data_IF_770806656901
#
_entry.id   IF_770806656901
#
_cell.length_a   1.000
_cell.length_b   1.000
_cell.length_c   1.000
_cell.angle_alpha   90.00
_cell.angle_beta   90.00
_cell.angle_gamma   90.00
#
_symmetry.space_group_name_H-M   'P 1'
#
loop_
_entity.id
_entity.type
_entity.pdbx_description
1 polymer ?
#
# COMPACT_ATOMS: atom_id res chain seq x y z
N UNK A 1 15.20 -26.96 -30.02
CA UNK A 1 14.83 -26.17 -30.33
C UNK A 1 13.87 -25.17 -29.88
N UNK A 2 14.55 -23.80 -29.25
CA UNK A 2 13.77 -23.34 -28.57
C UNK A 2 12.70 -22.48 -29.16
N UNK A 3 11.57 -22.84 -29.30
CA UNK A 3 10.27 -22.19 -29.55
C UNK A 3 10.44 -20.93 -28.88
N UNK A 4 10.89 -20.04 -29.93
CA UNK A 4 10.52 -18.49 -29.19
C UNK A 4 9.27 -18.12 -29.94
N UNK A 5 8.22 -17.55 -28.77
CA UNK A 5 6.70 -17.18 -28.80
C UNK A 5 6.95 -16.19 -29.79
N UNK A 6 6.20 -16.65 -30.85
CA UNK A 6 5.82 -15.55 -31.69
C UNK A 6 5.30 -14.11 -31.57
N UNK A 7 6.25 -12.84 -31.17
CA UNK A 7 5.65 -12.12 -30.67
C UNK A 7 3.96 -11.93 -31.35
N UNK A 8 2.88 -11.27 -30.69
CA UNK A 8 1.85 -10.91 -30.94
C UNK A 8 1.90 -9.45 -31.26
N UNK A 9 3.15 -8.90 -31.63
CA UNK A 9 3.51 -8.06 -32.53
C UNK A 9 4.78 -7.43 -32.85
N UNK A 10 5.45 -8.71 -33.53
CA UNK A 10 6.73 -9.23 -33.83
C UNK A 10 7.07 -8.27 -35.56
N UNK A 11 8.12 -7.89 -35.17
CA UNK A 11 8.61 -6.69 -36.77
C UNK A 11 9.98 -7.58 -36.84
N UNK A 12 10.64 -7.85 -37.66
CA UNK A 12 11.65 -8.08 -37.89
C UNK A 12 12.11 -7.07 -39.47
N UNK A 13 13.80 -7.09 -39.51
CA UNK A 13 14.32 -6.55 -39.97
C UNK A 13 15.28 -7.05 -40.86
N UNK A 14 15.60 -7.24 -42.57
CA UNK A 14 16.70 -7.66 -42.79
C UNK A 14 17.63 -7.11 -43.78
N UNK A 15 18.58 -6.31 -44.17
CA UNK A 15 19.48 -6.02 -44.97
C UNK A 15 19.21 -6.40 -46.22
N UNK A 16 18.83 -7.18 -46.79
CA UNK A 16 18.60 -7.72 -48.06
C UNK A 16 17.11 -8.18 -48.60
N UNK A 17 16.51 -8.78 -47.45
CA UNK A 17 15.25 -9.07 -47.40
C UNK A 17 14.11 -7.57 -47.07
N UNK A 18 14.34 -7.25 -45.95
CA UNK A 18 13.76 -5.96 -45.49
C UNK A 18 14.25 -5.30 -44.90
N UNK A 19 14.89 -3.97 -45.19
CA UNK A 19 15.62 -3.20 -44.72
C UNK A 19 15.13 -2.23 -43.10
N UNK A 20 13.12 -2.55 -43.57
CA UNK A 20 12.47 -1.75 -42.82
C UNK A 20 12.89 0.22 -43.25
N UNK A 21 12.33 0.47 -42.14
CA UNK A 21 11.55 0.63 -41.04
C UNK A 21 10.70 0.02 -41.45
N UNK A 22 10.04 -1.57 -40.67
CA UNK A 22 8.81 -2.57 -40.29
C UNK A 22 8.44 -2.05 -39.16
N UNK A 23 7.07 -1.95 -39.20
CA UNK A 23 6.36 -1.49 -37.68
C UNK A 23 5.20 -2.28 -37.22
N UNK A 24 5.04 -2.67 -36.66
CA UNK A 24 3.82 -3.50 -35.99
C UNK A 24 3.06 -3.22 -35.00
N UNK A 25 1.28 -3.11 -34.69
CA UNK A 25 0.98 -3.24 -33.61
C UNK A 25 0.04 -4.27 -32.79
N UNK A 26 0.50 -4.52 -31.48
CA UNK A 26 -0.22 -5.36 -30.92
C UNK A 26 -1.79 -5.62 -31.07
N UNK A 27 -2.25 -6.62 -31.59
CA UNK A 27 -3.61 -6.81 -31.64
C UNK A 27 -3.64 -7.75 -30.53
N UNK A 28 -3.93 -7.45 -29.41
CA UNK A 28 -4.01 -8.24 -28.06
C UNK A 28 -5.55 -9.36 -28.05
N UNK A 29 -6.44 -9.28 -28.81
CA UNK A 29 -7.25 -10.03 -29.69
C UNK A 29 -6.75 -10.98 -29.86
N UNK A 30 -5.29 -11.45 -30.42
CA UNK A 30 -4.52 -12.09 -31.19
C UNK A 30 -4.08 -12.76 -30.34
N UNK A 31 -4.11 -12.45 -29.05
CA UNK A 31 -3.22 -13.20 -27.94
C UNK A 31 -3.44 -14.34 -26.92
N UNK A 32 -5.29 -14.34 -27.17
CA UNK A 32 -5.69 -15.03 -25.81
C UNK A 32 -5.47 -16.40 -26.22
N UNK A 33 -4.81 -17.60 -27.20
CA UNK A 33 -4.99 -18.66 -27.13
C UNK A 33 -3.26 -19.24 -27.46
N UNK A 34 -2.53 -18.12 -27.23
CA UNK A 34 -1.29 -18.52 -27.24
C UNK A 34 -0.88 -19.25 -25.90
N UNK A 35 -0.54 -20.12 -26.27
CA UNK A 35 0.10 -21.13 -25.06
C UNK A 35 1.83 -20.89 -24.63
N UNK A 36 2.80 -20.04 -23.59
CA UNK A 36 3.96 -20.26 -22.87
C UNK A 36 4.65 -21.28 -22.32
N UNK A 37 5.11 -21.61 -22.65
CA UNK A 37 6.40 -22.61 -22.01
C UNK A 37 7.21 -21.86 -20.94
N UNK A 38 6.95 -22.47 -19.99
CA UNK A 38 7.95 -21.44 -18.43
C UNK A 38 8.44 -22.68 -17.79
N UNK A 39 9.52 -22.71 -18.23
CA UNK A 39 10.59 -24.59 -17.65
C UNK A 39 9.83 -25.67 -18.49
N UNK A 40 9.23 -26.33 -17.50
CA UNK A 40 8.24 -27.51 -18.12
C UNK A 40 6.47 -27.68 -17.99
N UNK A 41 6.22 -26.11 -17.54
CA UNK A 41 4.68 -25.76 -17.07
C UNK A 41 4.65 -25.03 -18.83
N UNK A 42 3.42 -25.51 -19.04
CA UNK A 42 2.39 -25.06 -20.39
C UNK A 42 1.63 -23.68 -19.78
N UNK A 43 1.46 -22.76 -19.71
CA UNK A 43 0.06 -22.23 -19.70
C UNK A 43 -0.36 -21.18 -20.72
N UNK A 44 -1.51 -21.23 -20.90
CA UNK A 44 -2.21 -19.92 -21.57
C UNK A 44 -1.64 -18.74 -21.45
N UNK A 45 -1.34 -17.39 -22.36
CA UNK A 45 -1.18 -16.20 -21.79
C UNK A 45 -2.39 -15.85 -21.43
N UNK A 46 -3.17 -15.77 -21.60
CA UNK A 46 -4.24 -15.30 -21.23
C UNK A 46 -4.40 -15.83 -20.03
N UNK A 47 -4.16 -16.86 -19.18
CA UNK A 47 -4.51 -16.93 -17.80
C UNK A 47 -2.99 -16.51 -16.80
N UNK A 48 -1.95 -16.48 -17.86
CA UNK A 48 -0.53 -16.09 -17.43
C UNK A 48 -0.64 -14.43 -16.77
N UNK A 49 -1.58 -13.36 -17.46
CA UNK A 49 -1.21 -12.12 -17.67
C UNK A 49 -2.24 -11.44 -18.90
N UNK A 50 -2.81 -10.55 -16.81
CA UNK A 50 -3.89 -9.77 -18.20
C UNK A 50 -3.44 -8.51 -18.05
N UNK A 51 -3.75 -8.54 -19.60
CA UNK A 51 -3.03 -6.58 -20.01
C UNK A 51 -4.03 -5.71 -19.73
N UNK A 52 -4.98 -5.90 -19.56
CA UNK A 52 -5.74 -4.99 -18.44
C UNK A 52 -6.07 -3.46 -19.48
N UNK A 53 -5.56 -2.31 -18.99
CA UNK A 53 -5.71 -1.13 -20.33
C UNK A 53 -4.29 -0.87 -20.64
N UNK A 54 -3.22 -1.76 -20.84
CA UNK A 54 -1.78 -1.58 -21.32
C UNK A 54 -2.01 -1.11 -22.79
N UNK A 55 -1.90 0.40 -23.04
CA UNK A 55 -2.20 0.62 -23.94
C UNK A 55 -1.80 0.05 -25.61
N UNK A 56 -2.17 0.11 -26.72
CA UNK A 56 -1.83 -0.47 -27.95
C UNK A 56 -0.29 -0.67 -27.92
N UNK A 57 0.53 -2.24 -27.20
CA UNK A 57 1.77 -2.06 -27.63
C UNK A 57 2.15 -2.14 -29.12
N UNK A 58 3.48 -2.08 -29.48
CA UNK A 58 4.15 -1.79 -30.97
C UNK A 58 5.28 -2.32 -31.04
N UNK A 59 6.15 -2.61 -32.39
CA UNK A 59 7.62 -2.68 -32.47
C UNK A 59 7.88 -2.62 -33.68
N UNK A 60 9.39 -1.94 -33.85
CA UNK A 60 9.93 -1.15 -35.19
C UNK A 60 11.09 -2.04 -35.14
N UNK A 61 11.64 -2.30 -36.38
CA UNK A 61 12.76 -2.69 -36.78
C UNK A 61 13.28 -2.44 -37.84
N UNK A 62 14.38 -1.91 -37.83
CA UNK A 62 15.54 -0.99 -39.12
C UNK A 62 16.71 -1.81 -39.03
N UNK A 63 17.43 -2.06 -40.38
CA UNK A 63 18.87 -2.78 -40.87
C UNK A 63 19.56 -1.85 -42.26
N UNK A 64 19.80 -0.64 -41.65
CA UNK A 64 20.02 0.16 -43.15
C UNK A 64 21.41 -0.19 -43.37
N UNK A 65 22.71 -1.40 -42.61
CA UNK A 65 23.76 -1.14 -43.07
C UNK A 65 24.23 -2.66 -42.46
N UNK A 66 25.14 -3.83 -42.92
CA UNK A 66 25.63 -4.60 -41.86
C UNK A 66 26.23 -4.43 -40.92
N UNK A 67 26.42 -3.14 -40.25
CA UNK A 67 27.04 -2.15 -39.13
C UNK A 67 26.10 -1.26 -38.16
N UNK A 68 24.48 -1.07 -38.97
CA UNK A 68 23.52 -0.23 -38.56
C UNK A 68 22.26 -0.48 -38.49
N UNK A 69 21.95 -0.75 -37.31
CA UNK A 69 20.81 -1.18 -37.92
C UNK A 69 20.14 -0.87 -36.24
N UNK A 70 18.29 -0.75 -36.18
CA UNK A 70 17.50 -0.63 -34.85
C UNK A 70 16.68 -1.31 -35.14
N UNK A 71 16.22 -1.52 -33.45
CA UNK A 71 14.95 -2.21 -33.04
C UNK A 71 14.22 -1.90 -31.77
N UNK A 72 12.86 -1.83 -31.82
CA UNK A 72 12.19 -1.15 -30.83
C UNK A 72 10.66 -1.80 -30.70
N UNK A 73 10.99 -2.17 -29.42
CA UNK A 73 9.64 -2.74 -29.18
C UNK A 73 9.00 -2.18 -27.61
N UNK A 74 7.34 -1.51 -27.63
CA UNK A 74 6.85 -0.68 -26.28
C UNK A 74 5.79 -0.94 -26.45
N UNK A 75 5.34 0.54 -25.76
CA UNK A 75 4.19 1.48 -26.04
C UNK A 75 3.62 2.20 -27.41
N UNK A 76 2.67 1.80 -28.19
CA UNK A 76 2.77 2.90 -29.23
C UNK A 76 2.28 3.99 -28.75
N UNK A 77 2.52 5.52 -28.86
CA UNK A 77 1.74 7.05 -28.93
C UNK A 77 1.19 7.15 -29.99
N UNK A 78 0.15 8.10 -29.66
CA UNK A 78 -0.93 8.96 -30.21
C UNK A 78 0.07 8.95 -31.64
N UNK A 79 -0.41 8.38 -33.05
CA UNK A 79 0.26 8.58 -34.00
C UNK A 79 1.17 7.56 -34.58
N UNK A 80 0.70 6.35 -33.71
CA UNK A 80 1.26 5.17 -34.44
C UNK A 80 2.88 4.79 -34.25
N UNK A 81 3.90 5.76 -33.87
CA UNK A 81 5.07 5.50 -33.51
C UNK A 81 5.84 4.83 -31.98
N UNK A 82 6.48 3.76 -31.71
CA UNK A 82 6.57 3.56 -30.56
C UNK A 82 7.15 4.95 -29.91
N UNK A 83 6.59 4.67 -28.80
CA UNK A 83 7.38 5.77 -27.62
C UNK A 83 8.05 4.90 -26.37
N UNK A 84 9.37 5.58 -26.18
CA UNK A 84 10.01 5.39 -24.93
C UNK A 84 9.81 6.47 -23.60
N UNK A 85 9.17 7.99 -24.27
CA UNK A 85 9.43 9.03 -23.83
C UNK A 85 7.75 9.72 -23.04
N UNK A 86 6.76 8.97 -22.57
CA UNK A 86 5.74 9.22 -22.33
C UNK A 86 5.77 9.46 -20.56
N UNK A 87 4.52 10.25 -20.32
CA UNK A 87 4.75 10.11 -18.32
C UNK A 87 3.91 8.60 -18.33
N UNK A 88 4.86 8.30 -17.67
CA UNK A 88 4.83 6.59 -17.52
C UNK A 88 3.14 6.10 -16.88
N UNK A 89 2.63 7.36 -15.84
CA UNK A 89 1.45 7.49 -15.15
C UNK A 89 0.39 7.00 -15.85
N UNK A 90 0.32 7.35 -17.10
CA UNK A 90 -1.20 7.53 -17.94
C UNK A 90 -1.57 5.74 -18.61
N UNK A 91 -0.61 4.60 -18.72
CA UNK A 91 -1.64 3.69 -19.39
C UNK A 91 -1.48 2.17 -18.03
N UNK A 92 -2.64 1.58 -18.15
CA UNK A 92 -2.68 0.31 -17.68
C UNK A 92 -1.93 -0.28 -16.75
N UNK A 93 -2.03 -1.69 -16.09
CA UNK A 93 -1.09 -2.31 -15.94
C UNK A 93 -1.20 -3.48 -15.98
N UNK A 94 -0.09 -4.23 -16.82
CA UNK A 94 -0.89 -5.78 -16.17
C UNK A 94 -0.40 -6.54 -15.64
N UNK A 95 -1.20 -7.59 -14.95
CA UNK A 95 -1.52 -8.05 -13.83
C UNK A 95 -0.73 -9.67 -14.01
N UNK A 96 -0.40 -10.21 -13.20
CA UNK A 96 0.47 -11.64 -13.10
C UNK A 96 -0.29 -11.98 -11.79
N UNK A 97 -1.36 -13.40 -12.13
CA UNK A 97 -1.95 -14.20 -10.90
C UNK A 97 -0.91 -15.05 -10.50
N UNK A 98 -0.06 -15.16 -9.29
CA UNK A 98 0.93 -15.86 -9.20
C UNK A 98 0.65 -16.89 -8.10
N UNK A 99 -0.79 -17.02 -7.25
CA UNK A 99 -1.55 -18.53 -6.85
C UNK A 99 -1.78 -19.25 -7.81
N UNK A 100 -2.44 -18.57 -9.17
CA UNK A 100 -2.59 -19.66 -10.29
C UNK A 100 -1.74 -19.97 -10.93
N UNK A 101 -0.37 -19.40 -11.35
CA UNK A 101 1.19 -19.97 -12.27
C UNK A 101 1.61 -21.10 -10.94
N UNK A 102 1.69 -20.74 -9.46
CA UNK A 102 1.78 -21.77 -8.74
C UNK A 102 1.24 -23.31 -8.47
N UNK A 103 0.02 -22.70 -8.60
CA UNK A 103 -1.04 -24.06 -8.86
C UNK A 103 -0.77 -24.63 -10.30
N UNK A 104 -0.50 -23.90 -10.90
CA UNK A 104 -0.69 -24.81 -12.54
C UNK A 104 0.69 -25.39 -12.54
N UNK A 105 1.74 -24.74 -11.70
CA UNK A 105 3.15 -25.50 -11.54
C UNK A 105 3.46 -26.70 -10.78
N UNK A 106 2.29 -26.82 -9.96
CA UNK A 106 2.56 -27.44 -9.24
C UNK A 106 3.27 -27.31 -7.48
N UNK A 107 3.17 -26.32 -6.89
CA UNK A 107 4.46 -25.77 -6.16
C UNK A 107 3.58 -25.58 -4.81
N UNK A 108 3.80 -26.73 -4.09
CA UNK A 108 3.97 -26.71 -2.52
C UNK A 108 3.88 -25.40 -2.15
N UNK A 109 2.93 -25.09 -0.90
CA UNK A 109 3.24 -24.07 0.06
C UNK A 109 3.14 -22.38 -0.19
N UNK A 110 2.77 -22.44 -1.10
CA UNK A 110 1.77 -21.01 -1.60
C UNK A 110 0.73 -20.61 -1.43
N UNK A 111 -0.11 -21.44 -2.26
CA UNK A 111 -1.42 -22.16 -1.71
C UNK A 111 -1.95 -22.60 -0.48
N UNK A 112 -1.23 -22.73 -0.01
CA UNK A 112 -1.12 -23.08 2.09
C UNK A 112 -0.72 -22.11 2.63
N UNK A 113 -0.65 -21.41 2.22
CA UNK A 113 -0.69 -19.64 2.88
C UNK A 113 -1.47 -18.95 3.31
N UNK A 114 -1.90 -18.53 4.45
CA UNK A 114 -2.75 -17.51 4.12
C UNK A 114 -3.23 -16.22 3.82
N UNK A 115 -2.71 -17.02 2.50
CA UNK A 115 -2.97 -15.68 1.10
C UNK A 115 -3.79 -15.83 0.36
N UNK A 116 -4.83 -14.96 -0.09
CA UNK A 116 -5.99 -15.50 -1.43
C UNK A 116 -5.89 -14.45 -2.26
N UNK A 117 -4.72 -13.73 -2.52
CA UNK A 117 -4.08 -12.70 -3.59
C UNK A 117 -3.02 -13.07 -3.76
N UNK A 118 -2.15 -13.12 -4.86
CA UNK A 118 -0.52 -12.90 -4.94
C UNK A 118 -0.56 -12.18 -6.47
N UNK A 119 -0.43 -10.74 -6.66
CA UNK A 119 -0.60 -10.23 -7.98
C UNK A 119 0.90 -10.07 -8.16
N UNK A 120 1.29 -9.89 -9.24
CA UNK A 120 2.39 -8.90 -9.85
C UNK A 120 1.68 -7.99 -10.98
N UNK A 121 1.64 -6.74 -10.51
CA UNK A 121 1.42 -5.59 -11.65
C UNK A 121 2.34 -5.00 -12.10
N UNK A 122 2.54 -4.96 -13.53
CA UNK A 122 3.93 -4.29 -14.17
C UNK A 122 3.33 -3.25 -15.16
N UNK A 123 3.70 -2.11 -14.72
CA UNK A 123 3.22 -0.88 -15.79
C UNK A 123 3.54 -1.14 -17.14
N UNK A 124 3.68 0.38 -18.01
CA UNK A 124 4.32 0.41 -19.30
C UNK A 124 5.59 -0.27 -19.08
N UNK A 125 6.28 -0.64 -20.23
CA UNK A 125 7.33 -1.66 -20.50
C UNK A 125 7.76 -1.02 -22.21
N UNK A 126 8.92 -0.89 -22.01
CA UNK A 126 9.27 -1.18 -23.67
C UNK A 126 11.13 -1.17 -23.46
N UNK A 127 11.51 -1.54 -24.98
CA UNK A 127 13.00 -1.65 -24.78
C UNK A 127 12.99 -0.65 -25.79
N UNK A 128 14.99 -0.26 -26.48
CA UNK A 128 15.24 -0.10 -28.06
C UNK A 128 17.21 -0.35 -28.04
N UNK A 129 17.50 -0.78 -29.11
CA UNK A 129 18.45 -0.87 -29.26
C UNK A 129 18.97 -0.31 -30.52
N UNK A 130 19.83 0.41 -30.50
CA UNK A 130 20.44 1.23 -31.64
C UNK A 130 22.17 0.80 -31.53
N UNK A 131 22.31 -0.04 -33.45
CA UNK A 131 23.53 0.13 -33.47
C UNK A 131 23.72 0.99 -34.45
N UNK A 132 24.74 1.51 -34.09
CA UNK A 132 25.74 2.69 -35.31
C UNK A 132 27.13 1.95 -35.71
N UNK A 133 27.64 1.83 -36.60
CA UNK A 133 29.54 2.01 -37.10
C UNK A 133 29.64 0.75 -36.27
N UNK A 134 28.87 -0.55 -35.92
CA UNK A 134 29.16 -1.82 -34.80
C UNK A 134 29.63 -1.46 -33.93
N UNK A 135 28.63 -0.62 -33.19
CA UNK A 135 28.82 -0.25 -31.86
C UNK A 135 27.61 -0.08 -31.66
N UNK A 136 26.76 -0.97 -30.04
CA UNK A 136 25.41 -0.81 -29.87
C UNK A 136 25.70 1.01 -28.68
N UNK A 137 24.86 1.58 -29.47
CA UNK A 137 24.70 2.30 -28.24
C UNK A 137 24.27 2.76 -26.85
N UNK A 138 24.65 3.54 -26.02
CA UNK A 138 24.00 3.53 -24.75
C UNK A 138 23.44 4.56 -25.00
N UNK A 139 22.22 4.87 -25.08
CA UNK A 139 21.61 6.66 -25.01
C UNK A 139 21.43 7.51 -23.51
N UNK A 140 20.68 6.50 -22.56
CA UNK A 140 20.98 7.22 -21.61
C UNK A 140 21.69 7.18 -20.62
N UNK A 141 23.18 6.27 -20.66
CA UNK A 141 24.19 6.11 -20.03
C UNK A 141 24.57 5.61 -18.66
N UNK A 142 23.15 4.26 -18.67
CA UNK A 142 22.82 4.11 -17.31
C UNK A 142 22.21 2.44 -17.57
N UNK A 143 22.63 1.61 -16.81
CA UNK A 143 22.19 0.11 -17.11
C UNK A 143 22.63 -0.72 -18.29
N UNK A 144 23.84 -0.24 -18.86
CA UNK A 144 24.46 0.01 -20.21
C UNK A 144 23.78 -0.24 -21.61
N UNK A 145 24.66 -1.22 -22.41
CA UNK A 145 24.09 -0.80 -23.84
C UNK A 145 22.87 -1.13 -24.67
N UNK A 146 22.04 -0.17 -25.07
CA UNK A 146 20.27 -0.19 -25.42
C UNK A 146 19.79 0.74 -24.23
N UNK A 147 19.11 0.88 -24.58
CA UNK A 147 17.75 1.36 -23.61
C UNK A 147 16.38 0.72 -23.06
N UNK A 148 16.34 0.83 -21.98
CA UNK A 148 14.85 0.28 -21.35
C UNK A 148 13.98 1.09 -20.53
N UNK A 149 12.94 1.25 -20.70
CA UNK A 149 11.78 1.83 -19.50
C UNK A 149 11.06 0.86 -19.20
N UNK A 150 10.67 0.60 -17.57
CA UNK A 150 9.80 0.15 -17.27
C UNK A 150 9.19 1.35 -16.02
N UNK A 151 7.99 1.49 -16.28
CA UNK A 151 6.83 2.72 -14.98
C UNK A 151 6.74 2.13 -13.96
N UNK A 152 6.18 0.53 -13.71
CA UNK A 152 5.92 0.41 -12.73
C UNK A 152 5.83 -1.00 -12.01
N UNK A 153 6.36 -1.55 -11.14
CA UNK A 153 6.64 -3.03 -10.71
C UNK A 153 5.89 -2.94 -9.32
N UNK A 154 4.62 -3.72 -9.23
CA UNK A 154 4.18 -4.29 -7.74
C UNK A 154 3.92 -5.38 -7.54
N UNK A 155 4.32 -5.55 -6.19
CA UNK A 155 3.58 -6.97 -5.85
C UNK A 155 2.53 -6.56 -4.91
N UNK A 156 1.14 -7.17 -5.37
CA UNK A 156 -0.03 -7.15 -4.09
C UNK A 156 -0.23 -8.55 -3.57
N UNK A 157 -0.35 -8.39 -2.47
CA UNK A 157 -0.41 -9.76 -1.54
C UNK A 157 -1.71 -9.16 -0.97
N UNK A 158 -3.12 -10.33 -0.57
CA UNK A 158 -4.54 -10.03 0.37
C UNK A 158 -3.94 -11.28 0.84
N UNK A 159 -4.10 -10.47 2.17
CA UNK A 159 -4.63 -11.40 3.19
C UNK A 159 -5.74 -11.84 4.13
N UNK A 160 -6.32 -12.16 4.24
CA UNK A 160 -7.32 -12.63 5.52
C UNK A 160 -6.69 -12.10 6.91
N UNK A 161 -5.75 -12.71 7.45
CA UNK A 161 -4.97 -12.39 8.38
C UNK A 161 -4.51 -10.65 8.51
N UNK A 162 -4.30 -10.19 7.38
CA UNK A 162 -4.24 -8.46 7.72
C UNK A 162 -5.88 -7.66 7.81
N UNK A 163 -6.74 -8.35 7.43
CA UNK A 163 -8.14 -7.91 7.60
C UNK A 163 -8.72 -8.37 9.20
N UNK A 164 -8.15 -9.66 9.84
CA UNK A 164 -8.46 -9.66 11.04
C UNK A 164 -7.52 -9.11 12.34
N UNK A 165 -6.23 -8.62 11.92
CA UNK A 165 -5.00 -7.41 12.60
C UNK A 165 -5.92 -6.18 12.43
N UNK A 166 -6.74 -5.88 11.63
CA UNK A 166 -7.32 -4.77 11.22
C UNK A 166 -9.05 -4.93 12.65
N UNK A 167 -9.23 -6.24 12.56
CA UNK A 167 -10.61 -6.10 13.99
C UNK A 167 -9.92 -5.94 15.04
N UNK A 168 -8.55 -6.87 15.48
CA UNK A 168 -8.07 -6.54 16.90
C UNK A 168 -7.93 -5.21 16.60
N UNK A 169 -7.60 -4.61 16.35
CA UNK A 169 -7.30 -2.92 16.29
C UNK A 169 -8.77 -2.26 16.87
N UNK A 170 -9.79 -2.21 16.25
CA UNK A 170 -11.20 -2.02 16.30
C UNK A 170 -11.04 -2.29 17.67
N UNK A 171 -11.55 -3.99 17.99
CA UNK A 171 -11.47 -4.47 19.06
C UNK A 171 -10.59 -3.76 20.57
N UNK A 172 -9.51 -3.69 20.19
CA UNK A 172 -8.86 -2.88 21.36
C UNK A 172 -8.92 -1.66 21.53
N UNK A 173 -9.33 -0.74 20.77
CA UNK A 173 -9.94 0.42 20.46
C UNK A 173 -11.16 0.45 20.92
N UNK A 174 -12.06 -0.44 21.02
CA UNK A 174 -13.46 -0.21 21.65
C UNK A 174 -13.39 -1.12 23.28
N UNK A 175 -12.31 -1.33 23.67
CA UNK A 175 -12.32 -1.71 25.05
C UNK A 175 -11.69 -0.31 25.66
N UNK A 176 -10.43 0.04 25.38
CA UNK A 176 -10.08 1.36 25.48
C UNK A 176 -11.45 2.67 26.02
N UNK A 177 -12.01 2.41 25.29
CA UNK A 177 -13.36 2.92 25.12
C UNK A 177 -14.58 3.25 26.44
N UNK A 178 -14.64 1.34 26.60
CA UNK A 178 -15.80 1.27 27.26
C UNK A 178 -14.67 1.43 28.78
N UNK A 179 -13.66 1.11 28.75
CA UNK A 179 -12.41 1.15 30.19
C UNK A 179 -12.56 2.89 30.03
N UNK A 180 -12.81 3.54 29.80
CA UNK A 180 -12.80 5.57 29.93
C UNK A 180 -14.07 5.53 30.63
N UNK A 181 -15.03 5.42 29.90
CA UNK A 181 -16.37 5.44 30.29
C UNK A 181 -16.80 5.34 31.77
N UNK A 182 -16.24 3.69 31.87
CA UNK A 182 -16.26 2.68 32.97
C UNK A 182 -15.60 3.62 34.22
N UNK A 183 -14.26 3.85 34.16
CA UNK A 183 -13.59 4.65 34.75
C UNK A 183 -14.34 6.37 34.95
N UNK A 184 -14.56 7.01 34.39
CA UNK A 184 -15.36 8.31 34.19
C UNK A 184 -16.80 7.88 35.27
N UNK A 185 -17.74 6.74 35.08
CA UNK A 185 -18.74 6.52 35.76
C UNK A 185 -18.73 6.45 37.15
N UNK A 186 -17.68 5.43 37.83
CA UNK A 186 -16.71 4.91 38.91
C UNK A 186 -16.32 5.94 39.41
N UNK A 187 -15.74 7.33 39.46
CA UNK A 187 -14.87 7.57 39.78
C UNK A 187 -15.16 9.24 39.87
N UNK A 188 -16.39 9.26 38.92
CA UNK A 188 -16.99 11.22 39.23
C UNK A 188 -18.08 10.73 40.82
N UNK A 189 -17.60 11.53 41.50
CA UNK A 189 -18.39 12.01 42.70
C UNK A 189 -19.22 13.00 42.93
N UNK A 190 -20.63 12.10 42.47
CA UNK A 190 -22.17 12.78 41.90
C UNK A 190 -22.44 13.63 43.26
N UNK A 191 -21.73 12.75 44.69
CA UNK A 191 -22.45 13.13 46.26
C UNK A 191 -21.46 14.99 46.38
N UNK A 192 -19.88 14.89 46.12
CA UNK A 192 -19.69 16.15 45.88
C UNK A 192 -20.01 17.20 45.06
N UNK A 193 -20.45 16.65 43.45
CA UNK A 193 -21.06 17.47 42.83
C UNK A 193 -22.30 18.29 43.35
N UNK A 194 -23.31 17.32 43.51
CA UNK A 194 -24.60 17.83 44.42
C UNK A 194 -24.13 18.45 45.76
N UNK A 195 -23.16 18.13 46.44
CA UNK A 195 -22.93 19.14 47.41
C UNK A 195 -22.54 20.45 46.92
N UNK A 196 -21.56 20.45 46.15
CA UNK A 196 -21.17 22.01 45.49
C UNK A 196 -22.20 22.82 45.57
N UNK A 197 -23.45 22.21 44.61
CA UNK A 197 -24.73 22.76 44.34
C UNK A 197 -25.72 22.88 45.15
N UNK A 198 -25.34 22.72 46.12
CA UNK A 198 -26.31 22.50 47.60
C UNK A 198 -26.77 23.88 47.97
N UNK A 199 -26.55 24.98 47.71
CA UNK A 199 -26.90 26.30 47.63
C UNK A 199 -28.56 26.43 46.71
N UNK A 200 -28.59 25.37 45.55
CA UNK A 200 -29.80 25.44 45.06
C UNK A 200 -30.62 24.54 45.93
N UNK A 201 -31.80 24.61 46.36
CA UNK A 201 -33.01 23.92 46.99
C UNK A 201 -33.04 22.53 46.71
N UNK A 202 -33.54 21.90 46.88
CA UNK A 202 -34.46 20.27 46.35
C UNK A 202 -34.17 19.96 44.66
N UNK A 203 -32.85 20.26 44.62
CA UNK A 203 -31.94 19.84 43.48
C UNK A 203 -31.97 18.19 43.65
N UNK A 204 -32.22 17.46 42.37
CA UNK A 204 -32.44 15.81 42.64
C UNK A 204 -30.99 15.76 42.14
N UNK A 205 -30.32 14.26 42.03
CA UNK A 205 -29.12 13.65 42.14
C UNK A 205 -29.09 14.06 40.60
N UNK A 206 -28.12 14.54 39.72
CA UNK A 206 -27.91 14.81 37.86
C UNK A 206 -27.85 13.05 37.72
N UNK A 207 -28.50 12.74 36.40
CA UNK A 207 -28.17 11.49 35.54
C UNK A 207 -27.02 11.91 34.82
N UNK A 208 -25.61 11.27 34.85
CA UNK A 208 -24.46 11.39 34.21
C UNK A 208 -24.62 10.54 33.01
N UNK A 209 -24.38 10.85 31.86
CA UNK A 209 -24.34 10.46 30.47
C UNK A 209 -22.80 10.76 30.08
N UNK A 210 -21.83 9.83 29.88
CA UNK A 210 -20.59 9.97 28.90
C UNK A 210 -20.47 9.23 27.46
N UNK A 211 -20.40 10.51 26.58
CA UNK A 211 -20.62 9.79 25.68
C UNK A 211 -18.68 9.95 24.67
N UNK A 212 -18.66 9.42 23.88
CA UNK A 212 -17.09 9.17 23.14
C UNK A 212 -17.54 8.74 22.25
N UNK A 213 -16.68 9.43 20.94
CA UNK A 213 -16.73 9.15 19.93
C UNK A 213 -14.90 8.29 19.36
N UNK A 214 -14.46 7.95 20.41
CA UNK A 214 -13.10 7.65 20.50
C UNK A 214 -12.92 6.34 19.39
N UNK A 215 -13.90 5.55 19.63
CA UNK A 215 -13.70 4.18 18.77
C UNK A 215 -14.07 4.87 16.80
N UNK A 216 -15.05 5.61 16.51
CA UNK A 216 -15.44 5.64 15.05
C UNK A 216 -14.15 6.57 14.86
N UNK A 217 -13.27 7.31 15.58
CA UNK A 217 -12.35 8.15 15.34
C UNK A 217 -11.28 7.60 14.91
N UNK A 218 -10.86 6.76 15.94
CA UNK A 218 -9.90 5.86 15.69
C UNK A 218 -10.18 4.84 14.19
N UNK A 219 -11.45 4.38 13.82
CA UNK A 219 -11.65 3.74 12.65
C UNK A 219 -11.33 4.82 11.28
N UNK A 220 -11.79 5.72 11.40
CA UNK A 220 -11.62 6.71 10.13
C UNK A 220 -10.18 7.55 10.26
N UNK A 221 -8.89 7.44 11.00
CA UNK A 221 -8.24 7.97 10.82
C UNK A 221 -6.61 6.86 10.56
N UNK A 222 -7.48 5.39 11.54
CA UNK A 222 -6.27 4.36 11.10
C UNK A 222 -6.86 3.07 10.03
N UNK A 223 -8.07 3.25 10.30
CA UNK A 223 -8.48 1.49 9.36
C UNK A 223 -8.95 1.58 8.02
N UNK A 224 -9.37 3.38 7.78
CA UNK A 224 -10.21 3.79 6.87
C UNK A 224 -9.03 4.42 5.86
N UNK A 225 -7.62 4.51 5.83
CA UNK A 225 -6.85 4.87 4.78
C UNK A 225 -5.99 3.92 4.47
N UNK A 226 -4.98 3.76 3.76
CA UNK A 226 -4.03 3.03 3.17
C UNK A 226 -3.07 3.61 4.07
N UNK A 227 -1.84 3.31 4.94
CA UNK A 227 -0.70 3.58 5.49
C UNK A 227 0.59 3.00 4.69
N UNK A 228 1.25 3.76 4.31
CA UNK A 228 2.18 3.80 3.39
C UNK A 228 3.67 3.97 4.32
N UNK A 229 4.90 2.75 4.33
CA UNK A 229 6.14 3.26 5.13
C UNK A 229 6.51 4.65 4.90
N UNK A 230 7.78 5.03 5.54
CA UNK A 230 8.52 6.04 5.06
C UNK A 230 9.31 5.58 3.81
N UNK A 231 9.91 4.74 4.27
CA UNK A 231 10.60 4.37 3.09
C UNK A 231 9.72 4.12 1.42
N UNK A 232 8.34 4.16 1.35
CA UNK A 232 7.29 4.08 0.63
C UNK A 232 7.52 2.91 -0.26
N UNK A 233 8.23 1.61 0.22
CA UNK A 233 8.11 0.83 -0.15
C UNK A 233 7.23 -0.17 0.21
N UNK A 234 6.51 -0.18 1.08
CA UNK A 234 5.25 -1.16 1.64
C UNK A 234 3.89 0.13 1.78
N UNK A 235 2.88 -0.31 1.33
CA UNK A 235 1.68 0.23 1.34
C UNK A 235 0.85 -1.00 2.29
N UNK A 236 -0.06 -0.78 3.72
CA UNK A 236 -0.98 -1.89 3.86
C UNK A 236 -2.33 -1.27 3.88
N UNK A 237 -3.54 -1.27 3.62
CA UNK A 237 -4.87 -1.15 3.83
C UNK A 237 -5.35 -2.07 4.47
N UNK A 238 -5.57 -1.83 5.80
CA UNK A 238 -6.31 -2.52 6.97
C UNK A 238 -7.65 -2.70 6.60
N UNK A 239 -8.50 -1.49 5.66
CA UNK A 239 -9.74 -2.08 5.32
C UNK A 239 -10.24 -3.02 4.42
N UNK A 240 -9.24 -3.02 3.54
CA UNK A 240 -9.33 -4.54 2.18
C UNK A 240 -8.25 -5.94 2.84
N UNK A 241 -7.29 -5.52 3.35
CA UNK A 241 -6.48 -6.72 4.09
C UNK A 241 -5.61 -7.04 2.96
N UNK A 242 -5.27 -5.68 2.17
CA UNK A 242 -4.11 -5.74 0.65
C UNK A 242 -2.77 -5.20 1.36
N UNK A 243 -1.88 -5.73 1.26
CA UNK A 243 -0.35 -5.23 1.32
C UNK A 243 0.15 -4.99 -0.01
N UNK A 244 0.58 -4.16 -0.60
CA UNK A 244 1.28 -4.04 -1.04
C UNK A 244 2.13 -3.54 -1.46
N UNK A 245 3.59 -3.97 -1.90
CA UNK A 245 5.08 -3.97 -2.37
C UNK A 245 5.32 -3.28 -3.93
N UNK A 246 6.38 -1.98 -3.56
CA UNK A 246 6.84 -1.10 -4.54
C UNK A 246 8.06 -1.72 -4.44
N UNK A 247 7.91 -2.42 -5.66
CA UNK A 247 9.37 -3.00 -6.06
C UNK A 247 10.25 -1.97 -6.81
N UNK A 248 9.68 -0.92 -7.57
CA UNK A 248 10.25 -0.09 -8.02
C UNK A 248 10.93 0.81 -6.68
N UNK A 249 11.14 0.96 -5.64
CA UNK A 249 11.21 1.94 -4.55
C UNK A 249 12.32 1.01 -4.26
N UNK A 250 12.84 -0.69 -3.88
CA UNK A 250 13.93 -1.37 -4.06
C UNK A 250 14.52 -1.27 -5.47
N UNK A 251 14.89 -0.44 -6.28
CA UNK A 251 15.49 -0.55 -7.08
C UNK A 251 16.83 0.69 -6.99
N UNK A 252 16.62 1.35 -5.84
CA UNK A 252 17.43 2.09 -5.44
C UNK A 252 17.57 3.79 -6.06
N UNK A 253 18.85 4.54 -5.94
CA UNK A 253 18.45 6.24 -5.58
C UNK A 253 17.91 6.17 -7.80
N UNK A 254 18.09 5.38 -8.74
CA UNK A 254 17.65 5.37 -10.15
C UNK A 254 16.79 4.54 -10.94
N UNK A 255 15.46 4.09 -9.57
CA UNK A 255 14.66 3.60 -10.24
C UNK A 255 14.60 2.37 -10.79
N UNK A 256 13.11 2.04 -11.33
CA UNK A 256 13.42 0.46 -12.34
C UNK A 256 14.45 0.95 -13.29
N UNK A 257 14.64 1.92 -14.06
CA UNK A 257 15.14 2.14 -15.40
C UNK A 257 16.47 2.65 -14.98
N UNK A 258 17.35 2.38 -13.97
CA UNK A 258 18.91 2.82 -13.77
C UNK A 258 19.62 1.33 -13.30
N UNK A 259 18.79 0.03 -13.43
CA UNK A 259 19.13 -0.77 -12.94
C UNK A 259 20.82 -1.73 -13.59
N UNK A 260 21.28 -2.21 -13.35
CA UNK A 260 22.33 -2.78 -13.90
C UNK A 260 22.06 -3.67 -14.77
N UNK A 261 22.62 -4.64 -15.69
CA UNK A 261 22.20 -5.80 -16.32
C UNK A 261 21.82 -7.20 -15.60
N UNK A 262 20.74 -7.27 -15.76
CA UNK A 262 19.88 -8.42 -15.51
C UNK A 262 19.58 -8.64 -14.10
N UNK A 263 19.36 -7.58 -13.00
CA UNK A 263 18.77 -7.22 -12.11
C UNK A 263 17.68 -8.09 -11.78
N UNK A 264 17.63 -8.11 -10.56
CA UNK A 264 17.00 -9.09 -9.97
C UNK A 264 15.73 -8.57 -8.99
N UNK A 265 14.45 -7.79 -9.03
CA UNK A 265 13.20 -7.12 -8.46
C UNK A 265 12.88 -8.08 -7.12
N UNK A 266 12.91 -9.54 -7.25
CA UNK A 266 12.30 -10.04 -6.25
C UNK A 266 14.02 -11.38 -5.69
N UNK A 267 14.25 -10.77 -4.41
CA UNK A 267 15.33 -11.73 -3.81
C UNK A 267 15.65 -11.53 -2.56
N UNK A 268 16.57 -12.35 -1.73
CA UNK A 268 16.19 -12.49 -0.23
C UNK A 268 16.88 -11.68 0.01
N UNK A 269 17.43 -10.79 -0.37
CA UNK A 269 17.98 -9.36 0.38
C UNK A 269 16.91 -7.99 0.66
N UNK A 270 15.76 -8.82 -0.03
CA UNK A 270 14.61 -7.70 -0.42
C UNK A 270 13.64 -7.81 1.09
N UNK A 271 13.29 -9.15 1.11
CA UNK A 271 12.49 -9.43 2.76
C UNK A 271 13.34 -9.22 3.76
N UNK A 272 14.20 -8.16 4.19
CA UNK A 272 14.46 -8.06 5.24
C UNK A 272 13.88 -6.67 5.48
N UNK A 273 14.36 -5.80 4.09
CA UNK A 273 13.72 -4.48 3.86
C UNK A 273 11.97 -4.39 4.07
N UNK A 274 11.11 -5.21 3.53
CA UNK A 274 10.06 -5.06 3.99
C UNK A 274 9.43 -5.22 4.92
N UNK A 275 10.21 -6.28 5.95
CA UNK A 275 9.64 -6.61 6.95
C UNK A 275 10.47 -5.22 7.75
N UNK A 276 11.54 -4.82 7.89
CA UNK A 276 12.10 -3.34 8.66
C UNK A 276 10.59 -2.06 7.97
N UNK A 277 10.55 -2.00 6.71
CA UNK A 277 9.00 -1.57 6.14
C UNK A 277 7.57 -1.10 6.97
N UNK A 278 7.47 -2.71 6.94
CA UNK A 278 5.95 -2.81 8.00
C UNK A 278 6.51 -2.99 9.11
N UNK A 279 7.47 -2.77 9.78
CA UNK A 279 7.22 -2.72 11.47
C UNK A 279 7.55 -1.25 11.29
N UNK A 280 8.00 -0.34 10.48
CA UNK A 280 7.94 0.81 10.74
C UNK A 280 6.20 0.96 10.10
N UNK A 281 5.45 0.91 9.28
CA UNK A 281 4.03 1.03 9.21
C UNK A 281 3.17 1.03 10.20
N UNK A 282 3.79 -0.27 11.49
CA UNK A 282 2.98 -0.72 12.51
C UNK A 282 3.80 0.39 13.49
N UNK A 283 4.98 1.17 13.69
CA UNK A 283 5.07 2.06 14.49
C UNK A 283 3.91 3.20 14.20
N UNK A 284 4.06 3.30 13.08
CA UNK A 284 2.88 5.06 12.51
C UNK A 284 1.92 4.54 13.22
N UNK A 285 1.35 3.38 12.65
CA UNK A 285 -0.29 3.40 12.95
C UNK A 285 -0.29 2.77 14.74
N UNK A 286 0.55 2.64 15.53
CA UNK A 286 0.33 3.17 16.97
C UNK A 286 0.90 4.23 17.14
N UNK A 287 1.32 4.94 17.09
CA UNK A 287 1.13 6.91 17.04
C UNK A 287 -0.27 7.27 16.49
N UNK A 288 -0.16 6.77 15.50
CA UNK A 288 -1.88 7.31 15.04
C UNK A 288 -3.05 6.81 15.80
N UNK A 289 -3.03 5.57 16.17
CA UNK A 289 -3.71 5.32 17.25
C UNK A 289 -3.73 6.18 18.55
N UNK A 290 -2.56 6.32 19.34
CA UNK A 290 -1.82 7.07 20.34
C UNK A 290 -2.68 8.24 20.20
N UNK A 291 -2.15 9.25 19.24
CA UNK A 291 -2.54 10.68 18.57
C UNK A 291 -4.21 10.53 18.85
N UNK A 292 -5.07 9.53 18.45
CA UNK A 292 -6.07 9.37 17.90
C UNK A 292 -6.84 9.58 19.31
N UNK A 293 -6.50 8.82 20.07
CA UNK A 293 -6.84 8.64 21.45
C UNK A 293 -6.67 9.67 22.26
N UNK A 294 -5.75 10.45 22.10
CA UNK A 294 -5.79 11.61 22.94
C UNK A 294 -5.88 12.77 22.91
N UNK A 295 -6.84 13.11 21.15
CA UNK A 295 -7.48 13.50 20.59
C UNK A 295 -9.04 13.66 20.66
N UNK A 296 -9.18 12.18 21.16
CA UNK A 296 -10.50 11.87 21.65
C UNK A 296 -10.89 11.81 23.27
N UNK A 297 -9.77 11.73 23.50
CA UNK A 297 -10.06 11.96 25.44
C UNK A 297 -10.51 13.51 25.46
N UNK A 298 -9.84 14.13 24.60
CA UNK A 298 -10.50 15.51 24.74
C UNK A 298 -11.73 15.88 24.47
N UNK A 299 -11.88 15.12 23.50
CA UNK A 299 -13.50 15.18 22.82
C UNK A 299 -14.39 14.59 23.49
N UNK A 300 -14.33 13.34 24.92
CA UNK A 300 -14.71 12.99 25.54
C UNK A 300 -15.59 13.93 26.20
N UNK A 301 -17.87 13.62 25.61
CA UNK A 301 -18.55 14.63 26.57
C UNK A 301 -19.48 14.11 27.61
N UNK A 302 -18.99 14.90 28.72
CA UNK A 302 -19.69 14.39 30.26
C UNK A 302 -21.60 15.42 29.81
N UNK A 303 -22.19 14.81 30.12
CA UNK A 303 -23.56 15.53 30.15
C UNK A 303 -24.02 14.59 31.70
N UNK A 304 -24.33 16.14 31.96
CA UNK A 304 -25.34 16.14 33.54
C UNK A 304 -26.70 17.03 33.34
N UNK A 305 -27.77 15.98 33.78
CA UNK A 305 -28.71 16.27 33.41
C UNK A 305 -29.69 16.13 34.75
N UNK A 306 -30.19 17.19 35.14
CA UNK A 306 -31.08 17.31 36.27
C UNK A 306 -32.35 17.74 35.63
N UNK A 307 -33.61 16.60 36.30
CA UNK A 307 -34.47 16.49 35.86
C UNK A 307 -35.54 16.17 36.93
N UNK A 308 -36.78 17.16 37.19
CA UNK A 308 -37.63 16.17 38.15
C UNK A 308 -39.06 17.21 37.68
N UNK A 309 -40.51 16.28 38.23
CA UNK A 309 -41.52 16.88 38.05
C UNK A 309 -42.27 17.47 39.68
N UNK A 310 -42.81 18.67 39.32
CA UNK A 310 -43.48 18.95 40.77
C UNK A 310 -44.89 19.23 40.67
N UNK A 311 -45.49 18.75 39.45
CA UNK A 311 -47.17 18.53 39.06
C UNK A 311 -47.33 19.90 38.30
N UNK A 312 -48.80 20.08 38.09
CA UNK A 312 -49.52 20.97 37.25
C UNK A 312 -49.27 22.33 37.27
N UNK A 313 -48.81 22.89 38.80
CA UNK A 313 -48.90 24.03 39.23
C UNK A 313 -47.14 24.21 39.27
N UNK A 314 -46.15 23.11 39.98
CA UNK A 314 -44.66 23.28 39.83
C UNK A 314 -44.46 23.31 38.66
N UNK A 315 -44.41 22.53 37.79
CA UNK A 315 -43.89 22.60 36.38
C UNK A 315 -43.15 21.66 36.62
N UNK A 316 -41.89 21.69 35.52
CA UNK A 316 -41.16 20.92 35.43
C UNK A 316 -39.63 20.96 35.45
N UNK A 317 -38.68 20.67 36.38
CA UNK A 317 -37.27 20.43 36.19
C UNK A 317 -36.54 19.80 35.22
N UNK A 318 -35.73 20.85 34.34
CA UNK A 318 -35.23 20.29 32.95
C UNK A 318 -33.93 20.76 32.78
N UNK A 319 -32.83 20.72 33.35
CA UNK A 319 -31.33 21.42 33.27
C UNK A 319 -30.64 20.45 32.92
N UNK A 320 -29.55 20.44 31.43
CA UNK A 320 -29.05 19.86 30.78
C UNK A 320 -27.79 20.31 30.99
N UNK A 321 -26.34 19.88 31.54
CA UNK A 321 -24.98 20.39 31.22
C UNK A 321 -24.31 19.82 30.61
N UNK A 322 -23.59 20.05 29.47
CA UNK A 322 -22.46 18.83 29.13
C UNK A 322 -21.52 19.89 28.92
N UNK A 323 -20.23 19.05 29.05
CA UNK A 323 -18.80 19.76 29.00
C UNK A 323 -18.01 18.73 28.28
N UNK A 324 -16.64 19.12 27.93
CA UNK A 324 -16.15 17.70 27.99
C UNK A 324 -14.89 17.72 28.52
N UNK A 325 -14.22 16.65 28.61
CA UNK A 325 -12.72 16.50 29.65
C UNK A 325 -11.98 17.59 29.17
N UNK A 326 -11.28 18.32 28.32
CA UNK A 326 -10.84 19.30 27.64
C UNK A 326 -11.55 20.84 28.40
N UNK A 327 -12.36 21.27 28.35
CA UNK A 327 -13.29 22.12 29.00
C UNK A 327 -12.95 21.73 30.31
N UNK A 328 -13.14 21.27 31.44
CA UNK A 328 -12.53 20.82 32.31
C UNK A 328 -11.22 21.39 33.01
N UNK A 329 -10.04 20.80 31.50
CA UNK A 329 -8.67 21.06 31.98
C UNK A 329 -8.17 22.71 31.77
N UNK A 330 -8.90 23.41 30.88
CA UNK A 330 -9.32 24.92 30.42
C UNK A 330 -9.64 25.50 31.36
N UNK A 331 -10.79 24.85 32.00
CA UNK A 331 -11.69 25.52 33.25
C UNK A 331 -12.86 26.29 32.46
N UNK A 332 -13.11 26.11 31.19
CA UNK A 332 -13.98 26.99 30.26
C UNK A 332 -14.87 25.71 30.01
N UNK A 333 -15.81 25.43 31.60
CA UNK A 333 -16.90 24.94 31.17
C UNK A 333 -18.43 25.03 30.06
N UNK A 334 -18.78 24.26 29.88
CA UNK A 334 -20.00 24.72 28.48
C UNK A 334 -21.13 25.35 29.07
N UNK A 335 -21.96 25.50 28.32
CA UNK A 335 -23.33 26.34 28.51
C UNK A 335 -24.32 25.40 28.99
N UNK A 336 -24.84 26.07 29.72
CA UNK A 336 -26.14 24.86 30.32
C UNK A 336 -26.98 25.35 30.00
N UNK A 337 -28.29 24.28 29.45
CA UNK A 337 -29.15 24.46 28.72
C UNK A 337 -30.31 24.30 30.06
N UNK A 338 -31.23 25.04 30.17
CA UNK A 338 -32.30 25.29 30.80
C UNK A 338 -33.33 25.07 30.31
N UNK A 339 -34.51 24.04 30.46
CA UNK A 339 -35.92 23.98 29.02
C UNK A 339 -36.77 23.90 30.61
N UNK A 340 -36.81 24.22 31.95
CA UNK A 340 -37.29 23.67 32.97
C UNK A 340 -38.81 24.87 33.15
N UNK A 341 -40.06 24.51 33.44
CA UNK A 341 -40.88 25.51 33.51
C UNK A 341 -41.72 25.25 34.68
N UNK A 342 -42.75 26.14 34.80
CA UNK A 342 -43.81 26.32 35.77
C UNK A 342 -42.92 27.13 36.98
N UNK A 343 -44.08 27.73 38.18
CA UNK A 343 -43.52 28.36 39.13
C UNK A 343 -42.26 28.03 40.04
N UNK A 344 -42.12 26.43 40.31
CA UNK A 344 -41.33 25.59 41.03
C UNK A 344 -39.83 25.51 40.01
N UNK A 345 -40.38 24.55 39.24
CA UNK A 345 -39.38 24.35 38.55
C UNK A 345 -38.69 25.25 37.43
N UNK A 346 -39.32 26.43 36.81
CA UNK A 346 -38.56 27.41 36.37
C UNK A 346 -37.63 28.54 37.19
N UNK A 347 -38.10 28.49 38.60
CA UNK A 347 -37.12 29.03 39.49
C UNK A 347 -35.89 28.39 40.03
N UNK A 348 -36.28 27.10 40.29
CA UNK A 348 -35.49 25.85 40.66
C UNK A 348 -34.23 25.69 39.47
N UNK A 349 -35.09 25.95 38.01
CA UNK A 349 -33.75 26.05 37.24
C UNK A 349 -33.10 27.10 36.63
N UNK A 350 -33.49 28.09 36.77
CA UNK A 350 -32.85 29.41 36.87
C UNK A 350 -31.69 29.94 37.74
N UNK A 351 -32.45 29.32 38.96
CA UNK A 351 -31.43 29.28 40.14
C UNK A 351 -29.89 28.43 39.93
N UNK A 352 -30.20 27.34 39.61
CA UNK A 352 -29.39 26.08 39.22
C UNK A 352 -28.59 26.95 37.81
N UNK A 353 -28.94 27.06 37.03
CA UNK A 353 -27.80 27.63 35.79
C UNK A 353 -27.26 28.71 36.15
N UNK A 354 -27.88 29.84 37.08
CA UNK A 354 -27.19 30.79 37.43
C UNK A 354 -26.01 30.01 38.43
N UNK A 355 -26.17 29.27 39.42
CA UNK A 355 -25.42 28.95 40.09
C UNK A 355 -24.56 27.97 39.63
N UNK A 356 -24.01 27.49 38.23
CA UNK A 356 -23.39 26.45 37.85
C UNK A 356 -22.18 27.62 37.17
N UNK A 357 -23.58 28.09 36.20
CA UNK A 357 -22.30 29.59 35.84
C UNK A 357 -20.96 30.50 36.49
N UNK A 358 -21.79 30.16 37.95
CA UNK A 358 -20.92 31.59 39.09
C UNK A 358 -19.93 30.09 39.69
N UNK A 359 -19.94 28.64 39.29
CA UNK A 359 -19.41 27.54 40.23
C UNK A 359 -18.43 27.07 39.30
N UNK A 360 -18.54 27.62 37.83
CA UNK A 360 -17.74 26.71 36.38
C UNK A 360 -16.08 26.72 37.19
N UNK A 361 -15.73 27.45 37.55
CA UNK A 361 -13.89 27.71 37.98
C UNK A 361 -13.95 26.27 39.03
N UNK A 362 -14.91 26.26 40.20
CA UNK A 362 -14.76 25.25 41.09
C UNK A 362 -14.64 23.70 40.56
N UNK A 363 -15.72 23.67 39.63
CA UNK A 363 -15.41 21.84 38.75
C UNK A 363 -14.94 20.84 38.81
N UNK A 364 -13.39 22.63 38.35
CA UNK A 364 -12.17 21.50 38.47
C UNK A 364 -11.54 20.83 39.25
N UNK A 365 -12.36 20.77 40.87
CA UNK A 365 -11.84 20.37 41.72
C UNK A 365 -12.71 18.80 42.29
N UNK A 366 -14.25 18.91 41.55
CA UNK A 366 -14.93 17.41 41.38
C UNK A 366 -14.26 16.23 40.20
N UNK A 367 -14.42 17.30 39.24
CA UNK A 367 -13.88 16.09 37.86
C UNK A 367 -12.34 16.46 38.02
N UNK A 368 -11.53 17.48 38.20
CA UNK A 368 -10.32 16.93 37.99
C UNK A 368 -9.52 15.99 38.48
N UNK A 369 -9.67 15.42 39.29
CA UNK A 369 -9.43 14.24 39.68
C UNK A 369 -9.72 13.22 38.79
N UNK A 370 -10.50 12.94 38.09
CA UNK A 370 -11.15 12.19 37.32
C UNK A 370 -10.68 12.14 35.87
N UNK A 371 -10.10 13.56 35.63
CA UNK A 371 -9.20 13.95 34.38
C UNK A 371 -7.64 13.53 34.58
N UNK A 372 -7.48 14.14 35.98
CA UNK A 372 -5.84 13.69 36.38
C UNK A 372 -5.88 11.96 36.37
N UNK A 373 -6.53 11.46 36.77
CA UNK A 373 -6.50 10.03 36.23
C UNK A 373 -6.24 9.62 34.97
N UNK A 374 -7.31 10.20 34.39
CA UNK A 374 -7.07 9.38 33.21
C UNK A 374 -6.01 9.97 32.18
N UNK A 375 -4.97 11.15 32.68
CA UNK A 375 -3.96 11.78 32.30
C UNK A 375 -2.87 11.29 32.44
N UNK A 376 -2.68 10.51 33.95
CA UNK A 376 -1.73 9.47 34.62
C UNK A 376 -0.90 8.54 34.12
N UNK A 377 -0.44 8.26 34.79
CA UNK A 377 0.48 6.95 34.73
C UNK A 377 -0.39 5.83 34.96
N UNK A 378 -1.68 5.82 35.60
CA UNK A 378 -2.70 4.71 35.82
C UNK A 378 -3.25 5.05 34.19
N UNK A 379 -3.76 6.15 33.57
CA UNK A 379 -4.16 6.03 32.07
C UNK A 379 -3.18 5.07 31.31
N UNK A 380 -1.78 5.59 31.57
CA UNK A 380 -0.67 5.50 30.53
C UNK A 380 -1.11 3.96 30.53
N UNK A 381 -1.08 3.54 31.85
CA UNK A 381 -1.24 1.61 31.64
C UNK A 381 -2.26 1.34 30.94
N UNK A 382 -3.33 2.00 31.07
CA UNK A 382 -4.44 1.35 30.28
C UNK A 382 -3.89 1.46 28.31
N UNK A 383 -3.83 2.04 28.20
CA UNK A 383 -3.29 2.84 26.83
C UNK A 383 -2.11 1.90 26.56
N UNK A 384 -1.10 1.94 27.61
CA UNK A 384 -0.06 0.98 27.45
C UNK A 384 -0.18 -0.66 27.22
N UNK A 385 -1.20 -0.97 27.54
CA UNK A 385 -1.74 -2.59 27.82
C UNK A 385 -2.74 -2.86 25.71
N UNK A 386 -3.68 -1.67 25.58
CA UNK A 386 -4.02 -1.53 24.57
C UNK A 386 -3.18 -1.61 23.09
N UNK A 387 -2.11 -0.81 23.50
CA UNK A 387 -1.02 -0.50 22.32
C UNK A 387 -0.42 -1.18 22.26
N UNK A 388 0.16 -2.07 23.42
CA UNK A 388 1.28 -3.37 23.34
C UNK A 388 0.74 -4.35 22.67
N UNK A 389 -0.89 -4.56 22.76
CA UNK A 389 -1.44 -5.89 22.29
C UNK A 389 -1.66 -5.58 20.53
N UNK A 390 -1.78 -4.32 20.11
CA UNK A 390 -1.81 -3.83 19.28
C UNK A 390 -0.29 -4.11 18.38
N UNK A 391 1.19 -3.48 19.45
CA UNK A 391 1.91 -3.72 18.44
C UNK A 391 2.45 -5.13 18.52
N UNK A 392 2.61 -5.87 19.37
CA UNK A 392 2.89 -7.13 19.56
C UNK A 392 1.91 -8.00 18.57
N UNK A 393 0.91 -8.11 18.92
CA UNK A 393 0.02 -8.79 17.85
C UNK A 393 0.08 -9.10 16.75
N UNK A 394 0.05 -7.57 15.79
CA UNK A 394 -0.18 -7.43 14.47
C UNK A 394 1.10 -7.40 13.55
N UNK A 395 2.47 -7.00 13.97
CA UNK A 395 3.80 -6.78 13.85
C UNK A 395 4.06 -8.49 13.70
N UNK A 396 4.34 -9.12 14.20
CA UNK A 396 4.34 -10.61 14.11
C UNK A 396 3.48 -11.28 13.44
N UNK A 397 2.06 -11.17 13.54
CA UNK A 397 1.37 -11.61 12.48
C UNK A 397 1.61 -11.28 11.06
N UNK A 398 1.52 -10.22 10.38
CA UNK A 398 1.78 -9.51 9.23
C UNK A 398 3.69 -10.42 8.74
N UNK A 399 4.55 -10.35 9.90
CA UNK A 399 6.03 -10.57 9.57
C UNK A 399 6.11 -11.91 9.52
N UNK A 400 5.71 -12.89 10.36
CA UNK A 400 5.41 -14.77 10.05
C UNK A 400 4.75 -14.64 8.97
N UNK A 401 3.81 -14.57 8.52
CA UNK A 401 2.85 -14.89 7.10
C UNK A 401 3.77 -14.32 5.90
N UNK A 402 4.82 -13.12 6.17
CA UNK A 402 5.48 -12.61 4.86
C UNK A 402 6.85 -13.26 4.72
N UNK A 403 7.30 -14.04 6.17
CA UNK A 403 8.91 -14.63 5.78
C UNK A 403 8.60 -16.07 4.82
N UNK A 404 7.39 -17.06 5.26
CA UNK A 404 7.82 -17.89 4.44
C UNK A 404 6.68 -17.63 3.28
N UNK A 405 6.27 -16.69 2.45
CA UNK A 405 5.75 -16.18 1.07
C UNK A 405 6.63 -15.83 0.57
N UNK A 406 7.97 -15.12 1.23
CA UNK A 406 9.12 -14.32 0.64
C UNK A 406 10.04 -15.62 -0.13
N UNK A 407 10.06 -16.48 1.09
CA UNK A 407 11.27 -17.97 0.91
C UNK A 407 10.37 -18.42 -0.45
N UNK A 408 9.18 -18.69 -0.56
CA UNK A 408 8.62 -19.89 -1.79
C UNK A 408 8.99 -18.98 -3.02
N UNK A 409 8.26 -17.58 -2.72
CA UNK A 409 8.48 -16.85 -3.78
C UNK A 409 9.52 -16.29 -4.71
N UNK A 410 10.86 -16.40 -3.79
CA UNK A 410 12.02 -16.23 -4.66
C UNK A 410 12.76 -17.66 -4.87
N UNK A 411 12.36 -19.03 -4.61
CA UNK A 411 12.67 -19.93 -4.75
C UNK A 411 11.87 -20.33 -6.35
N UNK A 412 10.75 -19.85 -6.57
CA UNK A 412 9.80 -19.92 -7.35
C UNK A 412 9.33 -19.01 -8.89
N UNK A 413 9.87 -17.73 -8.42
CA UNK A 413 9.63 -16.42 -9.11
C UNK A 413 10.90 -15.75 -9.49
N UNK A 414 11.58 -15.86 -10.51
CA UNK A 414 12.70 -14.52 -11.10
C UNK A 414 12.21 -13.45 -11.50
N UNK A 415 12.14 -12.31 -11.53
CA UNK A 415 11.76 -11.20 -11.91
C UNK A 415 13.15 -10.72 -12.33
N UNK A 416 13.36 -10.16 -13.71
CA UNK A 416 14.22 -9.45 -13.97
C UNK A 416 14.28 -8.00 -14.95
N UNK A 417 14.83 -7.13 -13.87
CA UNK A 417 14.85 -5.72 -15.02
C UNK A 417 15.96 -6.01 -16.11
N UNK A 418 15.79 -4.72 -17.03
CA UNK A 418 16.85 -4.74 -17.78
C UNK A 418 17.92 -6.00 -18.54
N UNK A 419 16.99 -6.89 -18.92
CA UNK A 419 17.97 -8.83 -19.23
C UNK A 419 18.34 -8.50 -20.61
N UNK A 420 19.92 -8.63 -20.87
CA UNK A 420 20.58 -8.26 -21.96
C UNK A 420 21.34 -9.39 -21.96
N UNK A 421 21.11 -10.49 -23.40
CA UNK A 421 22.03 -11.35 -23.30
C UNK A 421 22.72 -10.86 -24.81
N UNK A 422 24.73 -11.16 -24.49
CA UNK A 422 25.13 -10.49 -26.01
C UNK A 422 25.63 -12.01 -26.23
N UNK A 423 25.78 -11.88 -27.63
CA UNK A 423 26.32 -12.74 -28.78
C UNK A 423 27.89 -12.53 -28.70
N UNK A 424 28.77 -13.63 -29.16
CA UNK A 424 29.51 -13.08 -29.94
C UNK A 424 30.13 -14.09 -30.96
N UNK A 425 30.80 -13.34 -31.49
CA UNK A 425 31.75 -13.73 -33.07
C UNK A 425 33.41 -13.46 -32.79
N UNK A 426 33.84 -14.98 -33.16
CA UNK A 426 35.65 -14.74 -33.09
C UNK A 426 35.53 -13.93 -34.76
N UNK A 427 36.54 -12.45 -34.31
CA UNK A 427 37.38 -12.16 -35.86
C UNK A 427 38.63 -12.60 -36.26
N UNK A 428 38.75 -12.02 -37.13
CA UNK A 428 40.38 -12.57 -37.88
C UNK A 428 41.25 -12.93 -37.31
N UNK A 429 41.40 -12.00 -36.01
CA UNK A 429 42.39 -11.89 -35.04
C UNK A 429 42.43 -13.47 -33.84
N UNK A 430 41.31 -14.00 -33.75
CA UNK A 430 40.62 -14.99 -32.50
C UNK A 430 39.76 -14.41 -31.62
N UNK A 431 39.66 -12.77 -31.24
CA UNK A 431 38.84 -11.92 -30.48
C UNK A 431 37.64 -12.29 -30.51
N UNK A 432 36.75 -12.22 -29.24
CA UNK A 432 35.60 -12.00 -29.02
C UNK A 432 34.67 -10.49 -29.37
N UNK A 433 34.44 -10.53 -30.45
CA UNK A 433 33.06 -9.37 -30.73
C UNK A 433 31.99 -9.80 -30.46
N UNK A 434 31.49 -8.90 -30.30
CA UNK A 434 29.57 -8.89 -29.83
C UNK A 434 29.43 -8.58 -31.40
N UNK A 435 28.34 -9.96 -31.84
CA UNK A 435 27.80 -9.42 -33.06
C UNK A 435 26.28 -9.59 -32.83
N UNK A 436 25.84 -10.12 -31.92
CA UNK A 436 24.38 -9.92 -31.33
C UNK A 436 23.73 -9.11 -29.79
N UNK A 437 23.16 -8.58 -29.75
CA UNK A 437 22.41 -8.50 -28.51
C UNK A 437 21.37 -8.25 -28.60
N UNK A 438 19.97 -8.81 -27.48
CA UNK A 438 19.14 -9.02 -27.26
C UNK A 438 18.83 -7.90 -25.31
N UNK A 439 17.96 -7.69 -25.98
CA UNK A 439 16.98 -6.64 -24.78
C UNK A 439 15.85 -6.79 -24.45
N UNK A 440 15.28 -6.78 -23.12
CA UNK A 440 14.23 -6.96 -22.50
C UNK A 440 13.92 -6.18 -21.73
N UNK A 441 13.26 -5.30 -21.43
CA UNK A 441 12.79 -4.27 -19.99
C UNK A 441 12.43 -5.47 -19.28
N UNK A 442 11.63 -6.15 -19.44
CA UNK A 442 11.09 -6.82 -17.91
C UNK A 442 11.51 -8.66 -18.69
N UNK A 443 12.05 -9.57 -17.76
CA UNK A 443 12.03 -11.01 -17.78
C UNK A 443 11.46 -11.75 -16.69
N UNK A 444 10.39 -12.75 -16.42
CA UNK A 444 9.41 -13.45 -15.80
C UNK A 444 10.00 -14.83 -16.26
N UNK A 445 10.65 -15.44 -15.22
CA UNK A 445 10.74 -16.99 -15.19
C UNK A 445 10.43 -17.80 -13.98
N UNK A 446 9.86 -18.89 -14.36
CA UNK A 446 9.49 -19.88 -13.10
C UNK A 446 11.15 -20.70 -13.03
N UNK A 447 11.44 -20.48 -11.34
CA UNK A 447 12.77 -21.28 -10.73
C UNK A 447 14.00 -20.63 -10.85
N UNK A 448 14.66 -20.19 -10.06
CA UNK A 448 16.10 -19.64 -10.32
C UNK A 448 17.22 -20.76 -11.64
N UNK A 449 16.91 -21.05 -12.50
CA UNK A 449 17.17 -21.53 -13.42
C UNK A 449 17.99 -20.81 -13.74
N UNK A 450 19.11 -20.28 -14.34
CA UNK A 450 19.74 -19.24 -15.57
C UNK A 450 19.53 -19.71 -16.78
N UNK A 451 19.26 -20.71 -17.02
CA UNK A 451 18.85 -21.65 -18.45
C UNK A 451 17.48 -21.47 -19.11
N UNK A 452 16.83 -21.53 -17.85
CA UNK A 452 15.22 -21.90 -17.79
C UNK A 452 14.20 -21.33 -18.95
N UNK A 453 13.17 -22.12 -19.35
CA UNK A 453 12.07 -20.73 -20.82
C UNK A 453 11.33 -19.78 -19.81
N UNK A 454 11.63 -18.47 -20.20
CA UNK A 454 11.40 -17.38 -19.60
C UNK A 454 10.28 -16.29 -20.68
N UNK A 455 9.38 -15.70 -20.12
CA UNK A 455 8.50 -14.47 -20.82
C UNK A 455 9.72 -13.49 -20.98
N UNK A 456 9.71 -13.07 -22.15
CA UNK A 456 10.79 -11.64 -21.84
C UNK A 456 9.61 -10.21 -22.80
N UNK A 457 9.41 -9.27 -21.81
CA UNK A 457 8.30 -8.11 -22.12
C UNK A 457 8.91 -7.15 -22.38
N UNK A 458 8.75 -6.25 -23.83
CA UNK A 458 9.28 -5.31 -24.40
C UNK A 458 10.76 -5.55 -25.14
N UNK A 459 10.93 -6.33 -26.05
CA UNK A 459 11.82 -7.29 -26.52
C UNK A 459 12.64 -5.93 -27.89
N UNK A 460 13.45 -6.04 -27.78
CA UNK A 460 14.85 -5.68 -28.80
C UNK A 460 15.65 -6.37 -29.08
N UNK A 461 15.98 -6.43 -30.38
CA UNK A 461 17.22 -7.49 -30.78
C UNK A 461 17.63 -7.06 -31.86
N UNK A 462 19.26 -7.82 -31.89
CA UNK A 462 20.20 -7.01 -32.85
C UNK A 462 20.97 -7.99 -33.30
N UNK A 463 21.22 -8.36 -34.74
CA UNK A 463 22.53 -8.73 -35.31
C UNK A 463 22.90 -8.03 -36.29
N UNK A 464 23.83 -8.18 -36.17
CA UNK A 464 25.05 -7.29 -37.01
C UNK A 464 26.63 -8.15 -37.22
N UNK A 465 27.19 -7.66 -38.23
CA UNK A 465 28.64 -8.11 -38.57
C UNK A 465 29.82 -7.30 -38.25
N UNK A 466 30.30 -7.30 -37.40
CA UNK A 466 30.91 -6.55 -36.77
C UNK A 466 32.29 -6.39 -38.37
N UNK A 467 33.26 -5.78 -38.15
CA UNK A 467 34.69 -6.11 -38.36
C UNK A 467 35.45 -7.40 -38.42
N UNK A 468 35.97 -8.17 -39.34
CA UNK A 468 36.58 -9.32 -39.06
C UNK A 468 35.92 -10.34 -38.42
N UNK A 469 34.57 -10.22 -38.73
CA UNK A 469 33.44 -12.33 -38.09
C UNK A 469 33.02 -12.75 -39.59
N UNK A 470 33.55 -13.16 -39.97
CA UNK A 470 33.18 -14.20 -41.24
C UNK A 470 31.84 -14.15 -41.44
N UNK A 471 31.05 -13.69 -42.72
CA UNK A 471 29.87 -13.99 -43.02
C UNK A 471 29.21 -15.17 -42.92
N UNK A 472 28.39 -15.86 -41.74
CA UNK A 472 27.58 -16.55 -41.90
C UNK A 472 26.07 -16.03 -42.55
N UNK A 473 26.16 -16.53 -43.86
CA UNK A 473 25.44 -16.81 -44.88
C UNK A 473 23.79 -16.51 -43.83
#
# INVERSE_FOLDING_TARGET
MKEKLLGAASTSAGLKTSPGPNNDALNVDLLGDQVVQLGDVSVPLNDLIDFGSIGALGSSSEATSPTSTRSVSGLVAEGGSVTLSGDDASFGAATINLLSLSETADVEGLTDLAVDQLELKLGAFGSEVVVEDGKILDPDGVGGPGQYRVAQADLLVRSPLVSDAANGIYGAAGTVDTTVEDLINDKLDVAALTGLLAAVPAIPEPKVTVDSNMHDTLFQRVLNQPLTSHSKLVTIDFSTGELQIHLDQLAGKGGLNAQEPNAELISSEIYPLIAESVHDIMHDATNLIVGAIEDSLDAVEITLQFTDDYGLVGGKLDVTWTFSLADIASGEVGEVVDNSSGLIGGTTGNTLTTTINTLGGTLGTVVGPVYDLIISDAGDHIFELAINDIKFGFTSTIVNMLSPLFDVLNEFVSLQVNRQEIGTCKNTAGEDVTNSFDLSALSLGLARSADGARVNFGNSATRFTPEGCGASS
#
